data_IF_560069546751
#
_entry.id   IF_560069546751
#
_cell.length_a   1.000
_cell.length_b   1.000
_cell.length_c   1.000
_cell.angle_alpha   90.00
_cell.angle_beta   90.00
_cell.angle_gamma   90.00
#
_symmetry.space_group_name_H-M   'P 1'
#
loop_
_entity.id
_entity.type
_entity.pdbx_description
1 polymer ?
#
# COMPACT_ATOMS: atom_id res chain seq x y z
N UNK A 1 3.10 -0.32 26.71
CA UNK A 1 1.94 -0.59 27.64
C UNK A 1 0.51 -0.48 27.01
N UNK A 2 0.07 -1.60 25.85
CA UNK A 2 -0.68 -1.93 25.01
C UNK A 2 -1.82 -1.84 25.44
N UNK A 3 -2.71 -0.58 25.39
CA UNK A 3 -4.01 -0.37 25.58
C UNK A 3 -4.45 -1.37 24.82
N UNK A 4 -5.39 -2.35 25.53
CA UNK A 4 -6.31 -2.61 25.07
C UNK A 4 -7.68 -2.22 24.88
N UNK A 5 -7.98 -1.01 23.84
CA UNK A 5 -9.48 -0.13 23.64
C UNK A 5 -10.09 -1.25 23.20
N UNK A 6 -10.83 -1.14 24.20
CA UNK A 6 -12.00 -2.23 24.42
C UNK A 6 -13.31 -2.22 23.26
N UNK A 7 -13.93 -3.20 22.68
CA UNK A 7 -14.40 -2.95 20.96
C UNK A 7 -15.64 -1.94 21.80
N UNK A 8 -16.19 -1.08 20.90
CA UNK A 8 -16.83 -0.18 21.16
C UNK A 8 -18.06 -0.93 21.13
N UNK A 9 -18.96 -0.97 21.57
CA UNK A 9 -20.26 -1.63 21.92
C UNK A 9 -21.28 -0.49 20.90
N UNK A 10 -21.81 -1.59 20.06
CA UNK A 10 -22.87 -0.99 18.96
C UNK A 10 -24.18 -0.37 19.86
N UNK A 11 -24.14 0.55 20.15
CA UNK A 11 -26.12 1.12 20.03
C UNK A 11 -27.04 0.41 19.74
N UNK A 12 -28.00 0.54 20.70
CA UNK A 12 -29.05 0.28 20.23
C UNK A 12 -29.90 0.46 19.06
N UNK A 13 -29.88 0.08 18.00
CA UNK A 13 -31.05 1.23 17.02
C UNK A 13 -32.53 0.41 17.12
N UNK A 14 -33.01 2.14 16.76
CA UNK A 14 -34.45 1.89 16.43
C UNK A 14 -34.79 1.02 15.03
N UNK A 15 -35.90 0.65 15.21
CA UNK A 15 -36.68 -0.10 13.82
C UNK A 15 -36.81 1.33 12.56
N UNK A 16 -36.40 1.08 11.95
CA UNK A 16 -36.76 2.03 10.91
C UNK A 16 -35.59 2.91 10.19
N UNK A 17 -34.40 3.08 11.34
CA UNK A 17 -33.31 4.07 11.12
C UNK A 17 -32.23 3.23 10.68
N UNK A 18 -31.55 4.37 9.60
CA UNK A 18 -30.26 3.99 9.50
C UNK A 18 -28.66 4.05 10.29
N UNK A 19 -28.12 3.17 9.45
CA UNK A 19 -26.82 3.48 10.61
C UNK A 19 -25.80 4.88 10.36
N UNK A 20 -25.84 4.85 9.29
CA UNK A 20 -25.35 6.08 8.63
C UNK A 20 -26.13 7.44 8.77
N UNK A 21 -26.84 7.69 8.93
CA UNK A 21 -27.92 8.64 9.03
C UNK A 21 -27.24 9.62 9.46
N UNK A 22 -26.81 10.88 8.77
CA UNK A 22 -26.14 12.08 9.05
C UNK A 22 -24.63 11.63 8.81
N UNK A 23 -24.32 10.61 8.19
CA UNK A 23 -22.81 10.47 8.17
C UNK A 23 -22.51 10.65 7.00
N UNK A 24 -22.17 11.81 6.46
CA UNK A 24 -21.93 11.75 4.52
C UNK A 24 -20.39 11.46 4.28
N UNK A 25 -20.14 11.30 3.06
CA UNK A 25 -18.38 11.25 3.14
C UNK A 25 -18.07 12.37 2.89
N UNK A 26 -16.36 12.60 3.73
CA UNK A 26 -15.79 13.95 3.27
C UNK A 26 -15.10 13.90 1.94
N UNK A 27 -15.65 14.64 1.34
CA UNK A 27 -15.25 14.75 -0.14
C UNK A 27 -14.35 15.69 -0.21
N UNK A 28 -13.81 16.37 0.90
CA UNK A 28 -12.81 16.62 0.76
C UNK A 28 -11.20 15.99 1.12
N UNK A 29 -11.66 14.87 1.38
CA UNK A 29 -10.65 13.54 1.22
C UNK A 29 -10.31 12.61 -0.30
N UNK A 30 -11.52 12.53 -1.06
CA UNK A 30 -11.43 12.25 -2.19
C UNK A 30 -10.11 12.01 -2.75
N UNK A 31 -9.31 13.29 -3.19
CA UNK A 31 -8.00 12.86 -3.87
C UNK A 31 -7.17 11.92 -3.37
N UNK A 32 -7.13 12.43 -1.63
CA UNK A 32 -5.76 11.71 -1.12
C UNK A 32 -6.38 10.29 -0.69
N UNK A 33 -7.78 9.88 -0.58
CA UNK A 33 -7.95 8.51 -0.79
C UNK A 33 -7.90 7.78 -2.12
N UNK A 34 -8.03 8.11 -3.36
CA UNK A 34 -7.62 7.70 -4.45
C UNK A 34 -6.21 7.75 -4.60
N UNK A 35 -5.44 8.69 -4.41
CA UNK A 35 -4.00 8.52 -4.15
C UNK A 35 -3.93 7.24 -3.24
N UNK A 36 -4.11 7.22 -2.24
CA UNK A 36 -3.75 6.24 -1.17
C UNK A 36 -4.39 4.78 -2.13
N UNK A 37 -5.41 4.56 -2.77
CA UNK A 37 -6.02 3.70 -3.14
C UNK A 37 -4.77 3.22 -4.28
N UNK A 38 -4.52 3.97 -5.08
CA UNK A 38 -3.44 3.49 -6.18
C UNK A 38 -1.88 3.44 -5.55
N UNK A 39 -1.64 4.05 -4.52
CA UNK A 39 -0.33 3.52 -3.38
C UNK A 39 -0.60 1.70 -2.96
N UNK A 40 -1.87 1.91 -2.56
CA UNK A 40 -2.13 0.42 -1.79
C UNK A 40 -2.23 -0.73 -2.90
N UNK A 41 -2.84 -0.45 -4.30
CA UNK A 41 -2.89 -1.49 -5.28
C UNK A 41 -1.26 -1.90 -5.80
N UNK A 42 -0.34 -0.53 -5.76
CA UNK A 42 0.56 -1.40 -6.21
C UNK A 42 1.56 -1.85 -5.14
N UNK A 43 0.69 -2.35 -4.01
CA UNK A 43 1.49 -2.91 -2.99
C UNK A 43 0.78 -4.73 -2.90
N UNK A 44 -0.66 -4.42 -3.27
CA UNK A 44 -1.90 -5.31 -2.49
C UNK A 44 -1.82 -6.74 -3.38
N UNK A 45 -0.50 -6.76 -3.12
CA UNK A 45 -0.19 -8.42 -4.15
C UNK A 45 1.07 -9.44 -3.58
N UNK A 46 0.70 -10.48 -3.04
CA UNK A 46 2.24 -10.53 -2.59
C UNK A 46 3.25 -11.10 -3.03
N UNK A 47 3.31 -11.75 -4.40
CA UNK A 47 4.97 -11.37 -5.44
C UNK A 47 5.10 -10.05 -5.26
N UNK A 48 4.48 -8.92 -5.67
CA UNK A 48 5.01 -7.75 -4.91
C UNK A 48 5.98 -7.76 -3.79
N UNK A 49 5.18 -7.65 -2.83
CA UNK A 49 5.84 -7.92 -1.78
C UNK A 49 6.84 -8.23 -1.57
N UNK A 50 7.01 -10.18 -1.65
CA UNK A 50 7.91 -10.54 -1.73
C UNK A 50 9.50 -10.43 -2.57
N UNK A 51 8.81 -9.75 -3.85
CA UNK A 51 10.10 -9.26 -4.90
C UNK A 51 10.58 -8.35 -4.12
N UNK A 52 10.12 -7.27 -3.30
CA UNK A 52 10.52 -6.00 -2.54
C UNK A 52 11.78 -6.43 -1.57
N UNK A 53 10.79 -7.17 -1.18
CA UNK A 53 12.08 -8.03 0.26
C UNK A 53 13.04 -8.57 -0.24
N UNK A 54 13.32 -9.79 -1.21
CA UNK A 54 13.95 -10.18 -1.67
C UNK A 54 14.92 -9.04 -2.26
N UNK A 55 14.77 -8.14 -3.03
CA UNK A 55 15.43 -6.89 -3.47
C UNK A 55 16.19 -6.31 -2.55
N UNK A 56 15.00 -5.85 -1.41
CA UNK A 56 15.78 -4.94 -0.44
C UNK A 56 17.14 -5.96 0.09
N UNK A 57 16.90 -7.32 0.50
CA UNK A 57 17.53 -8.15 1.51
C UNK A 57 19.37 -8.29 0.78
N UNK A 58 19.03 -8.13 -0.96
CA UNK A 58 20.28 -8.57 -1.77
C UNK A 58 21.30 -7.10 -2.22
N UNK A 59 20.35 -6.17 -1.66
CA UNK A 59 21.33 -4.84 -1.48
C UNK A 59 21.48 -4.42 -3.02
N UNK A 60 19.90 -4.99 -4.04
CA UNK A 60 19.94 -4.42 -5.59
C UNK A 60 20.49 -4.82 -6.69
N UNK A 61 20.56 -5.90 -6.59
CA UNK A 61 21.79 -6.19 -7.37
C UNK A 61 20.96 -8.00 -8.07
N UNK A 62 19.33 -8.37 -8.24
CA UNK A 62 19.45 -9.51 -8.34
C UNK A 62 18.57 -9.57 -9.86
N UNK A 63 19.00 -10.60 -10.60
CA UNK A 63 18.51 -11.01 -12.49
C UNK A 63 16.91 -11.96 -12.00
N UNK A 64 16.79 -11.39 -13.18
CA UNK A 64 14.94 -11.88 -13.34
C UNK A 64 15.25 -13.19 -13.39
N UNK A 65 16.52 -14.06 -13.51
CA UNK A 65 16.55 -15.13 -13.67
C UNK A 65 16.66 -16.38 -12.02
N UNK A 66 17.66 -15.44 -11.34
CA UNK A 66 17.62 -15.78 -9.66
C UNK A 66 15.92 -15.05 -9.02
N UNK A 67 15.56 -14.99 -9.60
CA UNK A 67 14.10 -14.34 -8.89
C UNK A 67 13.09 -14.98 -9.12
N UNK A 68 13.19 -15.75 -10.31
CA UNK A 68 12.54 -17.25 -11.09
C UNK A 68 12.50 -18.18 -10.22
N UNK A 69 14.42 -18.92 -9.89
CA UNK A 69 14.59 -19.92 -8.98
C UNK A 69 14.30 -19.37 -7.37
N UNK A 70 13.74 -18.22 -7.17
CA UNK A 70 13.66 -17.74 -5.50
C UNK A 70 12.21 -17.79 -5.37
N UNK A 71 11.20 -18.18 -6.42
CA UNK A 71 9.71 -17.75 -6.38
C UNK A 71 9.58 -18.81 -6.63
N UNK A 72 7.80 -19.10 -6.28
CA UNK A 72 6.88 -20.39 -6.88
C UNK A 72 6.44 -19.99 -7.87
N UNK A 73 6.57 -18.81 -8.69
CA UNK A 73 6.05 -18.46 -10.21
C UNK A 73 6.77 -18.08 -11.41
N UNK A 74 6.46 -18.35 -12.84
CA UNK A 74 7.50 -18.53 -13.67
C UNK A 74 7.36 -16.79 -13.73
N UNK A 75 8.53 -16.72 -14.65
CA UNK A 75 9.50 -15.49 -15.27
C UNK A 75 7.96 -14.69 -16.25
N UNK A 76 7.12 -15.22 -16.39
CA UNK A 76 6.29 -13.84 -17.44
C UNK A 76 5.68 -13.06 -15.76
N UNK A 77 5.00 -13.39 -14.81
CA UNK A 77 4.18 -13.71 -13.65
C UNK A 77 5.25 -12.51 -13.27
N UNK A 78 6.67 -12.83 -12.54
CA UNK A 78 7.71 -11.84 -12.53
C UNK A 78 8.20 -10.46 -12.90
N UNK A 79 7.73 -10.78 -14.41
CA UNK A 79 8.41 -9.63 -15.31
C UNK A 79 7.66 -8.61 -15.52
N UNK A 80 5.76 -9.23 -15.34
CA UNK A 80 4.87 -8.37 -14.79
C UNK A 80 4.82 -7.89 -13.86
N UNK A 81 4.87 -8.25 -12.73
CA UNK A 81 4.95 -7.45 -11.43
C UNK A 81 6.25 -6.24 -11.45
N UNK A 82 7.52 -6.79 -11.60
CA UNK A 82 8.65 -6.08 -11.78
C UNK A 82 8.13 -4.99 -12.60
N UNK A 83 7.54 -4.53 -13.55
CA UNK A 83 7.14 -3.40 -14.36
C UNK A 83 6.24 -3.18 -13.85
N UNK A 84 5.10 -3.03 -12.96
CA UNK A 84 3.67 -2.58 -12.59
C UNK A 84 4.99 -1.84 -11.58
N UNK A 85 5.92 -2.34 -10.53
CA UNK A 85 6.54 -1.67 -9.19
C UNK A 85 7.88 -0.78 -10.62
N UNK A 86 8.13 -0.93 -11.54
CA UNK A 86 8.59 0.29 -12.10
C UNK A 86 7.81 1.65 -12.24
N UNK A 87 6.87 1.02 -12.45
CA UNK A 87 5.79 2.49 -13.26
C UNK A 87 5.71 3.27 -12.15
N UNK A 88 5.62 2.23 -11.09
CA UNK A 88 5.39 3.10 -9.29
C UNK A 88 6.53 3.40 -9.15
N UNK A 89 7.61 3.42 -9.37
CA UNK A 89 8.59 3.84 -9.23
C UNK A 89 9.27 3.14 -7.68
N UNK A 90 9.04 2.24 -7.50
CA UNK A 90 9.34 1.46 -6.44
C UNK A 90 10.85 0.50 -6.66
N UNK A 91 10.92 0.25 -7.53
CA UNK A 91 12.07 -0.37 -7.98
C UNK A 91 12.60 0.59 -9.02
N UNK A 92 14.15 0.11 -9.60
CA UNK A 92 14.68 0.41 -10.80
C UNK A 92 15.04 -1.09 -11.31
N UNK A 93 16.38 -0.22 -13.00
CA UNK A 93 16.72 -2.35 -13.07
C UNK A 93 18.05 -1.09 -13.73
N UNK A 94 19.35 -2.25 -13.74
CA UNK A 94 20.62 -1.55 -14.52
C UNK A 94 20.71 -2.63 -15.20
N UNK A 95 21.50 -2.47 -16.37
CA UNK A 95 21.73 -3.52 -17.50
C UNK A 95 23.77 -3.84 -17.48
N UNK A 96 23.84 -5.06 -17.21
CA UNK A 96 25.32 -5.39 -17.10
C UNK A 96 25.37 -6.88 -18.27
N UNK A 97 26.15 -6.11 -19.15
CA UNK A 97 25.84 -7.56 -20.44
C UNK A 97 24.83 -8.14 -20.87
N UNK A 98 24.43 -9.14 -20.37
CA UNK A 98 22.98 -9.62 -21.29
C UNK A 98 22.37 -9.50 -20.05
N UNK A 99 22.06 -9.34 -19.31
CA UNK A 99 21.77 -9.39 -18.07
C UNK A 99 21.03 -8.05 -16.95
N UNK A 100 20.12 -8.33 -16.81
CA UNK A 100 19.20 -6.68 -16.39
C UNK A 100 19.25 -6.99 -14.90
N UNK A 101 19.65 -6.61 -14.11
CA UNK A 101 19.11 -6.42 -12.65
C UNK A 101 18.32 -5.26 -12.22
N UNK A 102 17.60 -5.95 -11.24
CA UNK A 102 16.95 -4.59 -10.63
C UNK A 102 17.14 -4.92 -9.05
N UNK A 103 16.58 -3.35 -8.38
CA UNK A 103 16.59 -3.10 -7.17
C UNK A 103 15.72 -2.18 -6.91
N UNK A 104 15.70 -2.32 -5.38
CA UNK A 104 14.02 -1.24 -4.73
C UNK A 104 15.02 -0.05 -5.03
N UNK A 105 14.16 1.05 -4.64
CA UNK A 105 14.42 2.51 -4.76
C UNK A 105 14.16 2.95 -3.77
N UNK A 106 15.38 3.35 -2.76
CA UNK A 106 14.78 3.57 -0.87
C UNK A 106 13.92 4.73 -0.95
N UNK A 107 14.27 5.73 -1.43
CA UNK A 107 13.58 7.44 -1.27
C UNK A 107 12.20 7.12 -1.98
N UNK A 108 12.01 6.63 -2.61
CA UNK A 108 10.61 6.24 -3.43
C UNK A 108 9.57 5.45 -2.66
N UNK A 109 10.12 4.22 -1.53
CA UNK A 109 9.93 3.56 -0.79
C UNK A 109 9.03 4.22 0.18
N UNK A 110 10.56 5.12 1.07
CA UNK A 110 9.98 6.38 1.87
C UNK A 110 8.85 7.74 1.99
N UNK A 111 8.78 7.82 0.44
CA UNK A 111 8.12 8.74 0.06
C UNK A 111 6.68 7.91 -0.18
N UNK A 112 6.56 6.40 -0.70
CA UNK A 112 5.43 5.82 -0.66
C UNK A 112 5.14 5.91 0.79
N UNK A 113 6.00 5.58 1.75
CA UNK A 113 5.88 5.39 3.25
C UNK A 113 4.89 6.82 4.10
N UNK A 114 4.98 7.09 3.50
CA UNK A 114 4.83 9.09 3.93
C UNK A 114 3.49 9.44 3.56
N UNK A 115 2.74 8.73 2.28
CA UNK A 115 1.63 9.23 1.40
C UNK A 115 0.88 8.06 2.13
N UNK A 116 1.06 6.81 2.32
CA UNK A 116 -0.07 5.56 2.97
C UNK A 116 0.48 6.41 4.76
N UNK A 117 0.94 6.89 5.16
CA UNK A 117 0.83 7.32 6.78
C UNK A 117 0.07 8.49 6.79
N UNK A 118 0.00 9.49 5.92
CA UNK A 118 -0.99 10.50 5.95
C UNK A 118 -2.36 10.30 5.49
N UNK A 119 -2.42 9.15 4.56
CA UNK A 119 -3.97 8.61 4.50
C UNK A 119 -4.44 7.65 5.48
N UNK A 120 -3.56 7.29 6.25
CA UNK A 120 -4.19 6.45 7.07
C UNK A 120 -4.48 7.30 8.96
N UNK A 121 -3.57 8.11 8.89
CA UNK A 121 -3.87 9.63 9.42
C UNK A 121 -4.88 10.53 9.48
N UNK A 122 -5.28 10.65 8.48
CA UNK A 122 -6.86 11.34 7.51
C UNK A 122 -7.64 10.55 8.24
N UNK A 123 -7.60 8.99 7.72
CA UNK A 123 -8.98 8.33 8.59
C UNK A 123 -8.95 8.37 9.70
N UNK A 124 -8.35 8.10 10.52
CA UNK A 124 -8.04 8.25 11.89
C UNK A 124 -8.43 9.41 13.04
N UNK A 125 -8.28 10.68 12.01
CA UNK A 125 -8.81 11.76 12.49
C UNK A 125 -10.44 11.61 12.64
N UNK A 126 -10.61 11.62 13.93
CA UNK A 126 -12.11 11.87 14.14
C UNK A 126 -13.01 13.37 13.78
N UNK A 127 -14.23 13.01 13.05
CA UNK A 127 -14.93 14.19 12.98
C UNK A 127 -15.19 14.90 14.03
N UNK A 128 -14.67 15.94 14.54
CA UNK A 128 -14.65 16.54 15.87
C UNK A 128 -16.57 16.77 15.91
N UNK A 129 -17.24 16.11 16.49
CA UNK A 129 -18.58 16.17 16.93
C UNK A 129 -19.48 17.68 16.70
N UNK A 130 -19.62 18.46 16.00
CA UNK A 130 -20.41 19.65 15.50
C UNK A 130 -22.02 18.68 15.97
N UNK A 131 -22.25 18.90 17.44
CA UNK A 131 -23.58 18.89 17.90
C UNK A 131 -23.96 20.48 17.23
N UNK A 132 -25.28 20.62 16.54
CA UNK A 132 -25.39 22.01 16.18
C UNK A 132 -27.15 21.66 16.51
N UNK A 133 -27.45 22.78 17.71
CA UNK A 133 -29.03 22.38 18.74
C UNK A 133 -30.28 22.52 17.73
#
# INVERSE_FOLDING_TARGET
MTRTLGRPQPAERRRGTRCCEGVAPREALDEALERAAADFDVLAHPVRLRLLEILARRGGEVCVCDLEHALPVKQPTISHHLRLLRQAGLVDTARKGLFAYYYVEPAALAALRARVGQALEALAAAPGGGSER
#
